data_IF_392630688627
#
_entry.id   IF_392630688627
#
_cell.length_a   1.000
_cell.length_b   1.000
_cell.length_c   1.000
_cell.angle_alpha   90.00
_cell.angle_beta   90.00
_cell.angle_gamma   90.00
#
_symmetry.space_group_name_H-M   'P 1'
#
loop_
_entity.id
_entity.type
_entity.pdbx_description
1 polymer ?
#
# COMPACT_ATOMS: atom_id res chain seq x y z
N UNK A 1 20.51 -7.87 -6.97
CA UNK A 1 18.86 -8.27 -7.17
C UNK A 1 17.97 -8.11 -6.32
N UNK A 2 18.45 -7.60 -5.07
CA UNK A 2 17.28 -7.47 -3.85
C UNK A 2 16.89 -6.35 -4.49
N UNK A 3 17.38 -5.02 -5.19
CA UNK A 3 16.89 -3.65 -5.56
C UNK A 3 16.04 -3.58 -6.71
N UNK A 4 15.91 -4.85 -7.26
CA UNK A 4 14.74 -5.41 -8.01
C UNK A 4 13.54 -6.08 -7.42
N UNK A 5 13.66 -6.33 -6.36
CA UNK A 5 12.71 -6.77 -5.44
C UNK A 5 11.17 -5.64 -5.72
N UNK A 6 11.63 -4.41 -5.09
CA UNK A 6 10.81 -3.26 -4.85
C UNK A 6 9.96 -3.16 -6.56
N UNK A 7 10.95 -3.35 -7.60
CA UNK A 7 10.26 -3.45 -9.17
C UNK A 7 9.34 -4.40 -9.33
N UNK A 8 9.57 -5.63 -8.97
CA UNK A 8 9.06 -6.88 -9.17
C UNK A 8 7.54 -7.04 -8.32
N UNK A 9 7.55 -6.03 -7.62
CA UNK A 9 6.59 -6.10 -6.30
C UNK A 9 5.36 -5.07 -7.12
N UNK A 10 6.14 -3.74 -7.35
CA UNK A 10 5.02 -2.76 -8.32
C UNK A 10 4.16 -3.87 -9.37
N UNK A 11 5.65 -4.51 -9.82
CA UNK A 11 4.65 -4.97 -11.72
C UNK A 11 3.70 -5.82 -11.16
N UNK A 12 3.93 -7.17 -10.16
CA UNK A 12 3.15 -8.14 -9.62
C UNK A 12 1.72 -7.30 -8.70
N UNK A 13 2.19 -6.14 -8.29
CA UNK A 13 0.91 -5.32 -7.74
C UNK A 13 0.05 -5.04 -8.40
N UNK A 14 0.63 -4.30 -9.60
CA UNK A 14 0.01 -3.89 -10.79
C UNK A 14 -0.75 -5.15 -11.99
N UNK A 15 -0.36 -6.02 -12.00
CA UNK A 15 -1.00 -7.39 -12.20
C UNK A 15 -2.45 -8.09 -11.48
N UNK A 16 -1.98 -7.87 -10.33
CA UNK A 16 -2.73 -8.92 -9.37
C UNK A 16 -4.04 -7.15 -8.93
N UNK A 17 -4.11 -5.88 -9.50
CA UNK A 17 -4.89 -5.07 -9.36
C UNK A 17 -5.68 -5.09 -10.46
N UNK A 18 -5.16 -5.23 -11.73
CA UNK A 18 -5.52 -5.32 -12.62
C UNK A 18 -7.15 -6.57 -12.57
N UNK A 19 -7.00 -7.51 -12.04
CA UNK A 19 -7.58 -9.23 -11.73
C UNK A 19 -8.54 -8.43 -10.74
N UNK A 20 -8.15 -7.79 -10.15
CA UNK A 20 -8.83 -7.53 -8.75
C UNK A 20 -10.19 -7.10 -9.25
N UNK A 21 -9.45 -5.62 -10.13
CA UNK A 21 -10.78 -5.08 -10.81
C UNK A 21 -11.56 -5.69 -11.77
N UNK A 22 -10.70 -6.60 -12.68
CA UNK A 22 -11.60 -7.31 -14.11
C UNK A 22 -12.15 -8.29 -13.17
N UNK A 23 -12.00 -8.45 -11.95
CA UNK A 23 -13.47 -9.66 -11.02
C UNK A 23 -14.58 -8.82 -10.60
N UNK A 24 -13.85 -7.64 -9.97
CA UNK A 24 -15.02 -6.83 -9.09
C UNK A 24 -16.05 -6.11 -10.25
N UNK A 25 -15.25 -5.65 -10.99
CA UNK A 25 -16.29 -5.08 -12.07
C UNK A 25 -16.74 -5.31 -13.65
N UNK A 26 -16.02 -6.91 -13.58
CA UNK A 26 -17.01 -7.83 -14.40
C UNK A 26 -17.03 -8.08 -16.17
N UNK A 27 -16.37 -8.57 -16.70
CA UNK A 27 -16.19 -8.55 -18.49
C UNK A 27 -17.59 -8.49 -19.41
N UNK A 28 -18.56 -8.36 -18.78
CA UNK A 28 -19.66 -7.74 -19.64
C UNK A 28 -19.61 -6.05 -19.59
N UNK A 29 -19.18 -5.58 -18.96
CA UNK A 29 -19.53 -4.12 -19.02
C UNK A 29 -18.36 -3.12 -19.75
N UNK A 30 -18.08 -3.61 -20.56
CA UNK A 30 -17.09 -2.91 -21.32
C UNK A 30 -18.25 -2.32 -22.72
N UNK A 31 -18.58 -2.93 -23.07
CA UNK A 31 -19.67 -2.69 -24.35
C UNK A 31 -20.52 -2.17 -24.30
N UNK A 32 -21.10 -1.11 -23.50
CA UNK A 32 -22.17 -0.09 -23.53
C UNK A 32 -22.04 0.96 -22.60
N UNK A 33 -21.08 1.90 -22.39
CA UNK A 33 -21.03 2.73 -21.39
C UNK A 33 -19.50 3.57 -21.86
N UNK A 34 -19.26 4.65 -22.62
CA UNK A 34 -18.31 5.63 -22.56
C UNK A 34 -17.63 5.67 -21.31
N UNK A 35 -18.51 6.47 -20.41
CA UNK A 35 -18.16 6.50 -18.67
C UNK A 35 -17.43 5.67 -18.21
N UNK A 36 -16.71 4.78 -18.60
CA UNK A 36 -16.47 3.19 -17.93
C UNK A 36 -15.12 4.39 -17.00
N UNK A 37 -15.22 4.24 -15.72
CA UNK A 37 -14.37 4.45 -14.60
C UNK A 37 -13.23 4.16 -14.49
N UNK A 38 -11.97 4.71 -15.60
CA UNK A 38 -10.90 4.27 -15.86
C UNK A 38 -10.58 4.28 -14.43
N UNK A 39 -10.23 3.40 -14.23
CA UNK A 39 -8.97 3.26 -12.27
C UNK A 39 -7.76 3.81 -13.04
N UNK A 40 -6.72 4.62 -12.67
CA UNK A 40 -5.86 4.89 -12.81
C UNK A 40 -4.52 3.84 -12.79
N UNK A 41 -3.37 3.66 -13.54
CA UNK A 41 -2.48 2.89 -13.15
C UNK A 41 -1.96 2.63 -11.79
N UNK A 42 -2.05 3.84 -10.97
CA UNK A 42 -1.83 3.93 -9.49
C UNK A 42 -2.58 3.49 -8.49
N UNK A 43 -3.83 3.39 -8.97
CA UNK A 43 -5.46 2.95 -8.51
C UNK A 43 -5.31 1.02 -8.39
N UNK A 44 -4.67 0.59 -10.04
CA UNK A 44 -4.05 -0.83 -9.86
C UNK A 44 -3.05 -1.08 -9.39
N UNK A 45 -2.15 -0.32 -8.85
CA UNK A 45 -1.13 -0.96 -8.20
C UNK A 45 -1.53 -0.51 -6.39
N UNK A 46 -1.84 0.56 -6.13
CA UNK A 46 -2.23 0.44 -4.60
C UNK A 46 -3.51 -1.06 -4.37
N UNK A 47 -4.17 -1.28 -4.89
CA UNK A 47 -5.41 -2.02 -5.03
C UNK A 47 -4.97 -3.52 -5.07
N UNK A 48 -3.88 -3.87 -5.66
CA UNK A 48 -3.16 -5.03 -6.24
C UNK A 48 -1.99 -4.40 -5.11
N UNK A 49 -1.13 -4.28 -4.46
CA UNK A 49 -0.75 -4.34 -3.61
C UNK A 49 -1.21 -5.13 -2.07
N UNK A 50 -2.77 -4.15 -2.03
CA UNK A 50 -3.09 -4.60 -0.62
C UNK A 50 -3.71 -6.18 -0.85
N UNK A 51 -4.31 -6.04 -1.90
CA UNK A 51 -4.63 -7.73 -2.19
C UNK A 51 -3.39 -8.23 -1.82
N UNK A 52 -1.83 -8.40 -2.17
CA UNK A 52 -0.73 -8.77 -1.68
C UNK A 52 -0.57 -9.31 -1.01
N UNK A 53 -0.66 -8.11 0.02
CA UNK A 53 -0.81 -8.14 1.78
C UNK A 53 -1.66 -8.97 2.44
N UNK A 54 -2.84 -8.67 1.72
CA UNK A 54 -3.73 -9.96 2.34
C UNK A 54 -3.59 -11.48 2.28
N UNK A 55 -3.42 -11.53 0.37
CA UNK A 55 -3.29 -13.04 0.38
C UNK A 55 -2.49 -13.77 0.96
N UNK A 56 -0.93 -13.20 1.18
CA UNK A 56 0.35 -13.04 1.93
C UNK A 56 -0.30 -13.28 3.68
N UNK A 57 -0.61 -12.55 3.88
CA UNK A 57 -1.28 -12.51 5.72
C UNK A 57 -2.07 -14.05 5.64
N UNK A 58 -2.79 -14.09 4.49
CA UNK A 58 -4.05 -15.29 4.66
C UNK A 58 -3.40 -16.95 4.39
N UNK A 59 -2.18 -16.70 3.67
CA UNK A 59 -1.43 -17.44 3.67
C UNK A 59 -0.45 -18.18 5.06
N UNK A 60 0.20 -17.02 5.33
CA UNK A 60 0.05 -17.17 6.46
C UNK A 60 0.23 -17.55 7.47
N UNK A 61 -1.17 -17.07 7.86
CA UNK A 61 -2.35 -18.25 9.06
C UNK A 61 -2.63 -19.36 8.38
N UNK A 62 -2.28 -19.96 7.52
CA UNK A 62 -2.96 -21.20 6.42
C UNK A 62 -2.11 -21.56 7.27
N UNK A 63 -0.59 -21.75 7.30
CA UNK A 63 0.63 -22.49 7.52
C UNK A 63 0.59 -22.89 8.49
N UNK A 64 0.75 -21.44 9.37
CA UNK A 64 0.68 -21.63 10.86
C UNK A 64 -0.44 -22.69 11.24
N UNK A 65 -1.24 -22.50 11.46
CA UNK A 65 -2.69 -23.19 11.79
C UNK A 65 -2.29 -25.00 11.47
N UNK A 66 -1.08 -25.39 9.75
CA UNK A 66 -1.19 -26.57 9.60
C UNK A 66 0.24 -26.93 10.32
N UNK A 67 0.96 -25.65 11.30
CA UNK A 67 2.97 -26.41 11.80
C UNK A 67 3.50 -26.37 10.79
N UNK A 68 3.49 -25.89 9.58
CA UNK A 68 4.24 -25.42 8.41
C UNK A 68 5.33 -24.84 8.47
N UNK A 69 6.47 -25.18 7.70
CA UNK A 69 7.78 -24.17 8.06
C UNK A 69 7.30 -22.67 7.49
N UNK A 70 7.70 -21.72 8.00
CA UNK A 70 7.56 -20.00 7.33
C UNK A 70 8.43 -20.65 5.83
N UNK A 71 9.36 -21.35 5.70
CA UNK A 71 9.90 -21.45 4.38
C UNK A 71 8.84 -22.06 3.13
N UNK A 72 8.17 -23.27 3.41
CA UNK A 72 6.80 -23.79 2.89
C UNK A 72 6.12 -22.33 2.66
N UNK A 73 5.40 -21.65 3.41
CA UNK A 73 4.81 -21.01 3.39
C UNK A 73 5.31 -19.74 1.97
N UNK A 74 6.49 -19.47 2.25
CA UNK A 74 7.17 -18.13 1.36
C UNK A 74 7.28 -18.99 -0.09
N UNK A 75 7.84 -20.43 -0.06
CA UNK A 75 7.27 -21.06 -1.35
C UNK A 75 5.92 -20.65 -2.05
N UNK A 76 4.86 -21.20 -1.23
CA UNK A 76 3.20 -21.50 -1.73
C UNK A 76 3.14 -20.12 -1.78
N UNK A 77 3.49 -18.93 -1.60
CA UNK A 77 3.05 -17.58 -1.86
C UNK A 77 3.59 -17.55 -3.10
N UNK A 78 4.92 -17.36 -3.44
CA UNK A 78 5.46 -17.39 -4.73
C UNK A 78 4.71 -17.74 -5.84
N UNK A 79 4.31 -19.04 -5.63
CA UNK A 79 3.65 -20.08 -6.56
C UNK A 79 2.31 -19.13 -7.05
N UNK A 80 1.69 -18.90 -6.00
CA UNK A 80 0.36 -18.14 -5.89
C UNK A 80 0.72 -16.90 -6.95
N UNK A 81 1.92 -15.99 -6.39
CA UNK A 81 2.13 -15.28 -7.38
C UNK A 81 2.42 -15.35 -8.76
N UNK A 82 3.03 -16.16 -8.92
CA UNK A 82 3.53 -16.95 -9.98
C UNK A 82 1.91 -16.66 -11.22
N UNK A 83 1.15 -17.63 -10.09
CA UNK A 83 -0.38 -17.85 -10.94
C UNK A 83 -0.81 -17.19 -11.16
N UNK A 84 -0.89 -15.81 -10.33
CA UNK A 84 -1.45 -14.73 -10.96
C UNK A 84 -1.43 -13.48 -11.70
N UNK A 85 0.19 -13.95 -11.83
CA UNK A 85 0.80 -13.00 -12.69
C UNK A 85 0.47 -13.37 -13.92
N UNK A 86 0.47 -15.12 -14.14
CA UNK A 86 0.17 -15.77 -15.81
C UNK A 86 -1.34 -15.53 -15.84
N UNK A 87 -2.31 -15.48 -15.14
CA UNK A 87 -3.39 -15.93 -15.11
C UNK A 87 -3.74 -14.16 -15.95
N UNK A 88 -3.12 -12.93 -14.91
CA UNK A 88 -2.98 -11.57 -15.79
C UNK A 88 -2.77 -11.93 -17.31
N UNK A 89 -1.55 -12.21 -17.21
CA UNK A 89 -1.24 -12.53 -18.50
C UNK A 89 -2.15 -13.10 -19.66
N UNK A 90 -2.61 -13.91 -19.24
CA UNK A 90 -3.39 -14.89 -20.26
C UNK A 90 -4.76 -14.39 -20.41
N UNK A 91 -5.43 -13.49 -19.44
CA UNK A 91 -6.38 -12.52 -19.63
C UNK A 91 -6.03 -11.32 -20.54
N UNK A 92 -4.91 -10.59 -20.86
CA UNK A 92 -4.14 -9.58 -21.52
C UNK A 92 -4.45 -9.71 -22.55
N UNK A 93 -3.77 -10.73 -23.31
CA UNK A 93 -3.12 -11.90 -24.34
C UNK A 93 -5.09 -12.01 -24.80
N UNK A 94 -5.83 -12.91 -24.44
CA UNK A 94 -7.09 -12.88 -24.41
C UNK A 94 -8.11 -11.59 -25.17
N UNK A 95 -7.78 -10.50 -24.43
CA UNK A 95 -8.39 -9.50 -24.67
C UNK A 95 -8.21 -8.23 -25.71
N UNK A 96 -7.00 -9.10 -26.73
CA UNK A 96 -6.79 -8.27 -28.02
C UNK A 96 -6.11 -6.82 -27.35
N UNK A 97 -5.67 -6.48 -26.11
CA UNK A 97 -5.03 -5.20 -25.67
C UNK A 97 -3.63 -5.60 -25.35
N UNK A 98 -2.50 -5.77 -26.01
CA UNK A 98 -1.24 -5.44 -25.93
C UNK A 98 -1.07 -4.10 -25.33
N UNK A 99 -1.19 -3.51 -24.14
CA UNK A 99 -0.61 -2.58 -23.90
C UNK A 99 1.13 -2.23 -24.61
N UNK A 100 1.61 -1.67 -25.37
CA UNK A 100 2.27 -1.49 -25.86
C UNK A 100 3.45 -1.24 -24.74
N UNK A 101 4.15 -1.98 -23.80
CA UNK A 101 5.11 -1.26 -23.11
C UNK A 101 6.07 -0.90 -23.48
N UNK A 102 6.35 0.28 -24.01
CA UNK A 102 7.37 1.42 -23.86
C UNK A 102 7.90 1.42 -25.42
N UNK A 103 7.73 2.71 -25.82
CA UNK A 103 9.02 2.95 -26.07
C UNK A 103 9.06 4.95 -26.25
N UNK A 104 7.92 5.62 -25.82
CA UNK A 104 7.89 7.06 -26.17
C UNK A 104 7.30 7.35 -24.39
N UNK A 105 8.12 7.16 -23.08
CA UNK A 105 7.81 7.67 -22.16
C UNK A 105 8.34 9.23 -21.97
N UNK A 106 7.72 10.12 -22.76
CA UNK A 106 8.09 11.19 -22.14
C UNK A 106 7.00 11.68 -20.97
N UNK A 107 7.62 11.62 -19.96
CA UNK A 107 7.40 12.81 -18.56
C UNK A 107 7.55 14.30 -19.04
N UNK A 108 6.07 14.94 -18.79
CA UNK A 108 6.23 15.88 -18.70
C UNK A 108 6.69 16.81 -17.51
N UNK A 109 7.41 17.77 -18.60
CA UNK A 109 8.73 18.77 -18.13
C UNK A 109 8.55 19.07 -16.33
N UNK A 110 7.21 19.42 -16.60
CA UNK A 110 6.31 19.65 -15.16
C UNK A 110 6.55 18.80 -13.84
N UNK A 111 6.98 17.08 -13.95
CA UNK A 111 7.14 16.18 -13.41
C UNK A 111 8.77 16.00 -12.75
N UNK A 112 9.97 16.35 -13.68
CA UNK A 112 10.78 16.59 -13.83
C UNK A 112 11.92 17.13 -12.34
N UNK A 113 10.85 17.87 -11.63
CA UNK A 113 11.75 18.39 -10.15
C UNK A 113 11.28 17.39 -9.06
N UNK A 114 9.64 16.74 -9.47
CA UNK A 114 9.45 15.82 -8.69
C UNK A 114 10.19 14.31 -8.61
N UNK A 115 10.35 14.01 -10.02
CA UNK A 115 11.73 12.63 -10.01
C UNK A 115 12.69 12.86 -9.35
N UNK A 116 13.42 13.71 -9.87
CA UNK A 116 14.82 14.38 -8.95
C UNK A 116 14.62 14.34 -7.55
N UNK A 117 13.65 15.00 -7.16
CA UNK A 117 13.39 14.89 -5.91
C UNK A 117 12.87 13.55 -5.04
N UNK A 118 12.36 12.80 -5.52
CA UNK A 118 11.81 10.90 -5.29
C UNK A 118 13.33 10.56 -5.21
N UNK A 119 14.03 10.96 -6.45
CA UNK A 119 15.37 10.16 -6.30
C UNK A 119 16.38 10.65 -5.47
N UNK A 120 15.90 11.41 -5.07
CA UNK A 120 17.19 12.38 -3.72
C UNK A 120 16.09 11.34 -2.74
N UNK A 121 15.19 11.66 -2.26
CA UNK A 121 14.27 10.67 -1.02
C UNK A 121 14.93 9.13 -1.74
N UNK A 122 14.80 8.40 -2.30
CA UNK A 122 15.49 7.19 -2.57
C UNK A 122 17.05 7.34 -2.23
N UNK A 123 17.75 8.02 -2.97
CA UNK A 123 19.29 8.10 -1.92
C UNK A 123 19.45 8.29 -0.88
N UNK A 124 18.42 9.64 -0.09
CA UNK A 124 18.74 9.43 1.30
C UNK A 124 18.36 7.82 2.02
N UNK A 125 17.52 7.17 1.54
CA UNK A 125 17.25 5.56 2.93
C UNK A 125 19.03 5.18 2.72
N UNK A 126 19.98 5.55 1.68
CA UNK A 126 21.10 4.69 1.38
C UNK A 126 22.33 5.46 2.14
N UNK A 127 22.09 6.55 2.71
CA UNK A 127 22.55 7.46 3.49
C UNK A 127 22.95 7.95 4.37
N UNK A 128 21.32 7.98 5.42
CA UNK A 128 21.09 8.36 6.24
C UNK A 128 20.77 6.37 7.53
N UNK A 129 21.04 6.69 7.55
CA UNK A 129 21.33 5.64 9.42
C UNK A 129 19.86 5.49 9.75
N UNK A 130 19.24 4.24 9.77
CA UNK A 130 18.18 4.01 10.51
C UNK A 130 17.96 4.25 11.94
N UNK A 131 16.49 5.19 12.24
CA UNK A 131 16.59 5.60 13.53
C UNK A 131 15.33 4.24 13.77
N UNK A 132 16.38 3.50 15.24
CA UNK A 132 15.97 1.91 16.21
C UNK A 132 15.13 2.21 16.84
N UNK A 133 15.41 3.67 17.51
CA UNK A 133 14.69 4.02 18.67
C UNK A 133 12.73 3.13 19.35
N UNK A 134 12.95 2.60 20.35
CA UNK A 134 11.58 1.75 20.47
C UNK A 134 11.21 0.93 19.32
N UNK A 135 11.80 0.54 18.30
CA UNK A 135 11.07 -0.59 17.53
C UNK A 135 11.64 -2.01 17.78
N UNK A 136 11.12 -2.93 17.43
CA UNK A 136 11.13 -4.24 17.17
C UNK A 136 10.98 -5.27 16.02
N UNK A 137 10.84 -4.20 14.83
CA UNK A 137 10.64 -5.00 13.32
C UNK A 137 11.61 -5.97 13.39
N UNK A 138 13.18 -5.51 13.80
CA UNK A 138 14.01 -6.28 13.08
C UNK A 138 14.53 -7.37 13.55
N UNK A 139 14.34 -7.41 15.57
CA UNK A 139 14.11 -8.83 15.64
C UNK A 139 13.43 -9.66 15.65
N UNK A 140 11.69 -8.87 15.43
CA UNK A 140 10.96 -9.80 15.12
C UNK A 140 11.35 -10.60 13.56
N UNK A 141 11.31 -9.87 12.99
CA UNK A 141 12.12 -10.46 11.43
C UNK A 141 13.36 -11.80 11.87
N UNK A 142 14.12 -11.40 12.57
CA UNK A 142 15.18 -12.53 12.03
C UNK A 142 15.12 -13.29 13.30
N UNK A 143 14.21 -12.79 14.14
CA UNK A 143 13.28 -14.28 14.66
C UNK A 143 12.21 -15.34 14.04
N UNK A 144 11.58 -15.01 13.24
CA UNK A 144 10.61 -15.69 12.16
C UNK A 144 11.62 -16.47 11.50
N UNK A 145 12.75 -15.31 10.54
CA UNK A 145 13.59 -16.50 9.79
C UNK A 145 14.95 -17.31 10.85
N UNK A 146 14.84 -17.05 11.73
CA UNK A 146 15.72 -17.93 12.88
C UNK A 146 14.79 -18.86 12.83
N UNK A 147 14.13 -19.08 13.58
CA UNK A 147 12.77 -20.23 14.34
C UNK A 147 11.94 -20.99 12.73
N UNK A 148 12.09 -20.12 12.06
CA UNK A 148 11.37 -20.71 10.64
C UNK A 148 9.80 -20.82 11.26
N UNK A 149 9.45 -20.13 11.81
CA UNK A 149 7.81 -19.96 13.08
C UNK A 149 6.82 -18.68 12.82
N UNK A 150 5.57 -18.86 12.21
CA UNK A 150 5.19 -17.39 12.33
C UNK A 150 4.46 -17.41 13.73
N UNK A 151 4.38 -17.81 14.53
CA UNK A 151 3.85 -17.68 15.72
C UNK A 151 4.74 -17.72 16.91
N UNK A 152 4.99 -16.20 17.62
CA UNK A 152 5.23 -16.57 18.87
C UNK A 152 6.76 -16.43 19.68
N UNK A 153 7.76 -16.13 19.32
CA UNK A 153 9.12 -16.22 20.37
C UNK A 153 8.81 -14.39 20.49
N UNK A 154 8.75 -14.27 21.32
CA UNK A 154 9.11 -12.78 22.36
C UNK A 154 10.43 -12.74 21.68
N UNK A 155 10.84 -12.05 21.05
CA UNK A 155 12.38 -11.29 20.65
C UNK A 155 13.15 -11.02 21.88
N UNK A 156 12.46 -10.79 23.13
CA UNK A 156 13.56 -10.58 24.40
C UNK A 156 13.88 -11.72 24.88
N UNK A 157 12.57 -12.39 25.32
CA UNK A 157 12.53 -13.80 26.42
C UNK A 157 12.95 -15.34 25.45
N UNK A 158 13.06 -14.93 24.51
CA UNK A 158 13.12 -16.35 23.52
C UNK A 158 11.78 -17.28 23.49
N UNK A 159 11.27 -17.06 24.22
CA UNK A 159 9.97 -17.87 24.88
C UNK A 159 8.70 -17.88 23.69
N UNK A 160 8.21 -19.62 23.72
CA UNK A 160 7.32 -19.27 22.47
C UNK A 160 6.04 -18.86 23.68
N UNK A 161 5.06 -18.04 23.15
CA UNK A 161 4.16 -17.08 24.02
C UNK A 161 3.24 -18.53 24.01
N UNK A 162 2.73 -19.40 24.70
CA UNK A 162 2.08 -20.28 24.83
C UNK A 162 0.84 -20.30 25.69
N UNK A 163 0.82 -19.02 26.09
CA UNK A 163 -0.48 -18.88 26.91
C UNK A 163 -1.36 -17.39 26.79
N UNK A 164 -2.31 -17.66 26.13
CA UNK A 164 -3.42 -16.21 25.86
C UNK A 164 -2.59 -15.35 25.34
N UNK A 165 -2.50 -15.35 23.79
CA UNK A 165 -2.70 -14.33 22.98
C UNK A 165 -3.99 -14.57 21.65
N UNK A 166 -4.80 -13.07 22.38
CA UNK A 166 -5.72 -13.24 21.84
C UNK A 166 -5.99 -13.48 20.59
N UNK A 167 -6.75 -13.86 19.90
CA UNK A 167 -6.88 -13.91 18.76
C UNK A 167 -5.99 -12.74 17.24
N UNK A 168 -6.80 -11.51 17.87
CA UNK A 168 -5.82 -10.28 17.26
C UNK A 168 -4.16 -10.67 17.12
N UNK A 169 -3.62 -10.84 18.22
CA UNK A 169 -2.27 -10.89 18.51
C UNK A 169 -1.77 -11.96 17.86
N UNK A 170 -2.85 -13.10 17.24
CA UNK A 170 -2.19 -14.13 16.38
C UNK A 170 -2.30 -13.69 15.24
N UNK A 171 -2.68 -12.46 14.54
CA UNK A 171 -2.88 -12.15 13.17
C UNK A 171 -1.32 -11.76 12.90
N UNK A 172 -0.41 -12.00 12.03
CA UNK A 172 1.01 -11.52 11.62
C UNK A 172 0.83 -10.01 11.47
N UNK A 173 1.54 -9.77 11.88
CA UNK A 173 2.24 -8.12 11.28
C UNK A 173 3.21 -7.98 10.12
N UNK A 174 3.19 -6.75 9.61
CA UNK A 174 4.35 -6.39 8.65
C UNK A 174 5.25 -6.81 8.59
N UNK A 175 5.92 -7.04 9.92
CA UNK A 175 7.12 -8.18 10.08
C UNK A 175 6.90 -9.41 9.42
N UNK A 176 6.06 -10.10 9.43
CA UNK A 176 6.17 -11.55 8.66
C UNK A 176 6.66 -11.74 7.28
N UNK A 177 5.84 -10.26 6.65
CA UNK A 177 5.66 -9.79 5.02
C UNK A 177 7.30 -9.59 4.79
N UNK A 178 7.65 -8.49 5.76
CA UNK A 178 9.43 -8.32 5.56
C UNK A 178 10.01 -9.86 5.88
N UNK A 179 10.03 -10.57 6.45
CA UNK A 179 10.70 -11.94 6.31
C UNK A 179 10.32 -12.34 5.68
N UNK A 180 9.44 -12.71 4.47
CA UNK A 180 9.18 -13.26 3.50
C UNK A 180 9.99 -12.56 2.71
N UNK A 181 10.10 -10.90 2.24
CA UNK A 181 11.18 -10.63 1.54
C UNK A 181 12.20 -10.46 1.52
N UNK A 182 12.89 -10.53 2.93
CA UNK A 182 14.10 -10.75 3.11
C UNK A 182 14.22 -12.33 3.06
N UNK A 183 13.79 -13.50 3.18
CA UNK A 183 13.77 -14.64 2.89
C UNK A 183 13.76 -14.56 1.32
N UNK A 184 13.48 -14.11 0.39
CA UNK A 184 13.20 -14.24 -0.99
C UNK A 184 15.01 -13.29 -1.22
N UNK A 185 14.95 -12.41 -0.75
CA UNK A 185 16.13 -11.48 -0.84
C UNK A 185 17.71 -12.12 -0.62
N UNK A 186 17.80 -13.23 -0.17
CA UNK A 186 18.71 -14.03 0.29
C UNK A 186 19.16 -14.91 2.15
N UNK A 187 17.82 -14.72 2.88
CA UNK A 187 17.75 -14.95 3.92
C UNK A 187 18.01 -13.63 4.73
N UNK A 188 18.53 -14.29 5.85
CA UNK A 188 19.14 -13.28 7.07
C UNK A 188 20.14 -12.51 7.24
N UNK A 189 21.34 -12.54 5.93
CA UNK A 189 21.99 -11.44 5.07
C UNK A 189 21.65 -10.49 4.90
N UNK A 190 20.29 -10.13 4.50
CA UNK A 190 19.73 -8.88 3.66
C UNK A 190 18.70 -8.79 4.79
N UNK A 191 18.54 -9.08 6.09
CA UNK A 191 17.54 -8.53 6.42
C UNK A 191 17.25 -6.82 6.69
N UNK A 192 18.76 -6.32 6.93
CA UNK A 192 19.46 -5.46 6.67
C UNK A 192 18.83 -4.19 5.93
N UNK A 193 19.43 -5.00 4.75
CA UNK A 193 19.05 -4.02 3.74
C UNK A 193 17.34 -4.17 2.96
N UNK A 194 16.80 -5.18 3.29
CA UNK A 194 15.55 -5.26 3.17
C UNK A 194 14.83 -4.54 3.71
N UNK A 195 15.40 -4.50 5.24
CA UNK A 195 14.18 -3.98 6.38
C UNK A 195 14.72 -2.20 5.73
N UNK A 196 15.81 -1.90 5.57
CA UNK A 196 16.25 -0.23 5.75
C UNK A 196 15.89 0.23 4.50
N UNK A 197 16.07 -0.12 3.75
CA UNK A 197 16.15 0.23 2.17
C UNK A 197 15.13 -0.17 1.22
N UNK A 198 14.76 -1.59 1.40
CA UNK A 198 13.55 -2.12 -0.03
C UNK A 198 12.16 -1.26 0.79
N UNK A 199 12.19 -1.62 1.66
CA UNK A 199 10.62 -1.20 2.79
C UNK A 199 10.56 0.25 3.13
N UNK A 200 11.43 1.15 2.91
CA UNK A 200 11.28 2.34 2.79
C UNK A 200 10.92 3.14 1.24
N UNK A 201 11.71 2.70 0.47
CA UNK A 201 11.51 2.64 -1.05
C UNK A 201 10.01 2.37 -1.33
N UNK A 202 9.36 1.56 -0.83
CA UNK A 202 8.46 0.55 -1.28
C UNK A 202 7.32 1.63 -0.54
N UNK A 203 7.33 1.90 0.58
CA UNK A 203 6.29 3.31 1.50
C UNK A 203 6.84 4.50 0.25
N UNK A 204 7.78 5.08 0.65
CA UNK A 204 7.98 5.69 -0.58
C UNK A 204 6.61 6.27 -1.69
N UNK A 205 7.23 4.97 -2.59
CA UNK A 205 6.05 4.96 -3.75
C UNK A 205 5.17 4.91 -3.42
N UNK A 206 4.30 3.68 -2.64
CA UNK A 206 2.89 3.88 -2.40
C UNK A 206 2.57 5.10 -1.63
N UNK A 207 3.22 6.17 -0.74
CA UNK A 207 2.60 7.39 -0.50
C UNK A 207 2.64 8.25 -1.85
N UNK A 208 3.38 8.48 -2.78
CA UNK A 208 3.26 9.08 -3.94
C UNK A 208 1.90 8.66 -4.47
N UNK A 209 1.76 7.58 -5.00
CA UNK A 209 0.46 6.79 -5.27
C UNK A 209 -0.46 6.87 -4.99
N UNK A 210 -0.70 7.53 -3.37
CA UNK A 210 -1.76 7.38 -2.91
C UNK A 210 -2.29 8.70 -3.16
N UNK A 211 -1.20 9.96 -2.26
CA UNK A 211 -1.19 11.44 -2.78
C UNK A 211 -1.56 11.51 -4.33
N UNK A 212 -1.09 11.08 -4.84
CA UNK A 212 -1.11 11.01 -6.44
C UNK A 212 -2.85 10.45 -6.51
N UNK A 213 -3.49 10.51 -6.14
CA UNK A 213 -4.72 9.98 -6.43
C UNK A 213 -5.74 11.27 -5.99
N UNK A 214 -5.45 11.97 -4.54
CA UNK A 214 -5.84 13.05 -3.81
C UNK A 214 -5.16 14.56 -5.38
N UNK A 215 -3.81 14.21 -5.38
CA UNK A 215 -3.52 15.50 -6.82
C UNK A 215 -4.55 15.17 -8.12
N UNK A 216 -4.40 14.20 -8.66
CA UNK A 216 -5.45 13.82 -9.99
C UNK A 216 -6.98 14.52 -9.53
N UNK A 217 -7.48 14.62 -8.10
CA UNK A 217 -8.78 15.40 -7.92
C UNK A 217 -8.60 16.39 -8.02
N UNK A 218 -7.75 17.58 -7.17
CA UNK A 218 -7.84 18.65 -7.33
C UNK A 218 -7.53 19.52 -8.41
N UNK A 219 -6.57 18.71 -9.18
CA UNK A 219 -5.49 19.34 -10.23
C UNK A 219 -6.20 19.23 -11.74
N UNK A 220 -7.46 17.65 -11.88
CA UNK A 220 -7.79 17.73 -13.18
C UNK A 220 -7.06 16.99 -14.23
N UNK A 221 -7.47 16.56 -15.14
CA UNK A 221 -6.80 15.98 -16.14
C UNK A 221 -6.43 16.96 -16.96
N UNK A 222 -6.83 17.84 -17.64
CA UNK A 222 -6.18 18.71 -18.39
C UNK A 222 -5.06 19.29 -18.51
N UNK A 223 -4.17 19.77 -19.44
CA UNK A 223 -3.50 20.13 -19.30
C UNK A 223 -2.36 21.30 -18.62
N UNK A 224 -3.25 22.18 -17.85
CA UNK A 224 -2.65 23.03 -16.98
C UNK A 224 -2.79 22.35 -15.25
N UNK A 225 -4.24 21.40 -15.60
CA UNK A 225 -4.00 20.38 -14.03
C UNK A 225 -2.64 19.52 -14.02
N UNK A 226 -2.34 18.78 -15.14
CA UNK A 226 -0.75 18.06 -15.57
C UNK A 226 0.15 19.09 -14.87
N UNK A 227 0.08 20.17 -15.07
CA UNK A 227 1.29 20.91 -15.19
C UNK A 227 1.48 21.23 -13.40
N UNK A 228 0.13 21.51 -12.70
CA UNK A 228 -0.33 21.93 -11.39
C UNK A 228 0.01 20.29 -10.43
N UNK A 229 -0.29 19.54 -11.06
CA UNK A 229 -0.12 18.56 -10.86
C UNK A 229 1.51 18.05 -10.18
N UNK A 230 2.39 18.15 -11.26
CA UNK A 230 4.15 18.19 -11.07
C UNK A 230 4.46 19.17 -10.23
N UNK A 231 3.63 19.79 -9.83
CA UNK A 231 4.32 21.21 -8.54
C UNK A 231 4.02 20.20 -7.29
N UNK A 232 2.85 19.65 -7.42
CA UNK A 232 2.16 19.25 -5.80
C UNK A 232 2.75 17.92 -5.55
N UNK A 233 3.12 17.19 -6.34
CA UNK A 233 3.87 15.95 -6.25
C UNK A 233 5.66 16.82 -5.55
N UNK A 234 6.32 17.68 -6.25
CA UNK A 234 7.43 18.38 -6.20
C UNK A 234 7.37 18.86 -4.48
N UNK A 235 5.76 19.48 -4.63
CA UNK A 235 5.44 20.12 -3.21
C UNK A 235 5.91 18.57 -2.26
N UNK A 236 5.12 17.94 -1.94
CA UNK A 236 5.01 16.64 -1.33
C UNK A 236 6.19 16.05 -1.01
N UNK A 237 7.43 15.98 -2.21
CA UNK A 237 8.42 15.65 -2.12
C UNK A 237 9.23 16.67 -0.90
N UNK A 238 9.47 17.72 -1.42
CA UNK A 238 9.42 18.86 -0.45
C UNK A 238 9.20 18.41 1.25
N UNK A 239 8.04 18.43 1.34
CA UNK A 239 7.44 18.21 2.42
C UNK A 239 7.85 17.01 3.66
N UNK A 240 8.11 15.68 2.72
CA UNK A 240 8.85 14.77 3.15
C UNK A 240 10.31 15.03 3.77
N UNK A 241 11.18 15.39 3.05
CA UNK A 241 12.86 15.93 2.91
C UNK A 241 12.16 16.80 4.12
N UNK A 242 11.85 18.27 4.40
CA UNK A 242 11.89 19.34 5.33
C UNK A 242 11.09 18.47 6.45
N UNK A 243 10.44 17.88 6.68
CA UNK A 243 9.49 17.08 7.42
C UNK A 243 10.69 16.01 8.00
N UNK A 244 11.92 15.60 7.66
CA UNK A 244 12.70 14.58 7.83
C UNK A 244 13.64 15.19 9.10
N UNK A 245 14.03 16.79 9.32
CA UNK A 245 14.08 17.04 10.29
C UNK A 245 13.16 17.51 11.78
N UNK A 246 12.20 17.01 11.41
CA UNK A 246 11.25 16.97 12.62
C UNK A 246 11.42 15.81 13.22
N UNK A 247 11.58 15.29 14.43
CA UNK A 247 11.64 14.25 14.91
C UNK A 247 10.77 13.18 15.24
N UNK A 248 9.35 13.91 15.37
CA UNK A 248 8.00 13.72 16.11
C UNK A 248 6.80 13.53 15.16
N UNK A 249 7.25 13.93 13.89
CA UNK A 249 6.91 13.88 12.12
C UNK A 249 6.82 12.77 11.32
N UNK A 250 5.31 12.51 10.90
CA UNK A 250 5.09 11.34 10.03
C UNK A 250 6.24 11.46 9.01
N UNK A 251 6.32 12.60 8.00
CA UNK A 251 7.32 13.15 7.21
C UNK A 251 8.92 12.63 8.20
N UNK A 252 9.70 12.50 9.01
CA UNK A 252 10.45 11.98 9.78
C UNK A 252 10.70 10.55 9.90
N UNK A 253 9.33 10.37 10.39
CA UNK A 253 9.16 8.67 10.82
C UNK A 253 9.10 7.78 9.17
N UNK A 254 8.60 8.31 8.01
CA UNK A 254 8.90 7.53 6.85
C UNK A 254 10.15 7.79 5.96
N UNK A 255 10.73 8.90 6.61
CA UNK A 255 12.78 8.91 5.74
C UNK A 255 13.18 7.89 6.61
N UNK A 256 13.48 7.83 7.98
CA UNK A 256 14.26 7.28 9.05
C UNK A 256 13.97 6.01 9.79
N UNK A 257 12.44 5.32 9.72
CA UNK A 257 11.12 4.87 10.07
C UNK A 257 10.91 4.28 9.12
N UNK A 258 11.01 4.06 8.20
CA UNK A 258 9.79 3.92 6.98
C UNK A 258 9.57 2.42 7.26
N UNK A 259 10.34 1.35 7.53
CA UNK A 259 10.12 0.23 7.62
C UNK A 259 8.75 -0.52 9.11
N UNK A 260 8.83 1.04 9.96
CA UNK A 260 7.28 0.31 10.71
C UNK A 260 6.26 0.21 9.92
N UNK A 261 5.42 -0.34 10.52
CA UNK A 261 3.88 -0.60 10.43
C UNK A 261 2.66 0.94 10.20
N UNK A 262 2.97 1.44 11.33
CA UNK A 262 2.49 2.71 11.41
C UNK A 262 2.54 3.79 10.19
N UNK A 263 4.02 3.65 9.29
CA UNK A 263 4.37 4.62 8.07
C UNK A 263 3.42 4.03 7.05
N UNK A 264 3.31 2.58 6.79
CA UNK A 264 2.04 2.03 5.85
C UNK A 264 0.61 2.62 6.65
N UNK A 265 0.11 2.79 7.77
CA UNK A 265 -0.83 3.48 8.54
C UNK A 265 -1.31 4.86 7.87
N UNK A 266 -0.29 5.95 8.34
CA UNK A 266 -0.62 6.67 8.26
C UNK A 266 -0.04 7.67 7.14
N UNK A 267 0.65 7.30 6.09
CA UNK A 267 1.16 7.79 5.04
C UNK A 267 0.79 6.94 3.41
N UNK A 268 0.23 6.15 3.65
CA UNK A 268 -0.50 5.11 2.58
C UNK A 268 -2.38 4.94 2.82
N UNK A 269 -2.79 4.41 3.82
CA UNK A 269 -3.26 3.44 3.56
C UNK A 269 -4.67 4.71 4.64
N UNK A 270 -4.13 5.56 5.49
CA UNK A 270 -5.34 6.85 6.13
C UNK A 270 -5.73 7.75 4.83
N UNK A 271 -4.85 8.30 4.38
CA UNK A 271 -4.63 9.03 2.85
C UNK A 271 -5.42 8.56 1.63
N UNK A 272 -5.60 6.89 1.39
CA UNK A 272 -6.16 6.34 0.67
C UNK A 272 -7.35 5.84 1.25
N UNK A 273 -7.85 5.66 2.08
CA UNK A 273 -9.15 5.56 2.88
C UNK A 273 -10.13 6.59 2.94
N UNK A 274 -9.54 7.85 3.18
CA UNK A 274 -10.55 9.01 3.18
C UNK A 274 -10.49 9.45 1.42
N UNK A 275 -9.66 8.86 0.45
CA UNK A 275 -10.08 9.11 -0.71
C UNK A 275 -10.95 8.29 -1.86
N UNK A 276 -11.23 6.97 -1.08
CA UNK A 276 -12.06 5.92 -1.20
C UNK A 276 -13.57 6.58 -0.35
N UNK A 277 -13.30 7.31 1.00
CA UNK A 277 -14.50 7.69 1.40
C UNK A 277 -15.33 9.37 0.44
N UNK A 278 -14.36 9.72 0.11
CA UNK A 278 -14.82 10.68 -0.81
C UNK A 278 -15.31 10.69 -2.13
N UNK A 279 -14.93 9.42 -2.75
CA UNK A 279 -15.27 8.48 -4.15
C UNK A 279 -16.45 7.94 -4.09
N UNK A 280 -16.99 7.49 -2.61
CA UNK A 280 -18.11 6.77 -2.35
C UNK A 280 -19.08 7.87 -2.26
N UNK A 281 -19.22 8.46 -1.28
CA UNK A 281 -19.83 10.05 -0.60
C UNK A 281 -19.84 10.24 -1.75
N UNK A 282 -19.02 11.31 -1.84
CA UNK A 282 -19.11 12.42 -2.44
C UNK A 282 -19.51 12.51 -3.85
N UNK A 283 -18.98 11.43 -4.59
CA UNK A 283 -18.69 11.09 -6.45
C UNK A 283 -19.73 9.58 -6.59
N UNK A 284 -20.29 9.31 -5.70
CA UNK A 284 -21.41 8.49 -5.72
C UNK A 284 -21.05 6.85 -6.15
N UNK A 285 -19.82 6.39 -6.56
CA UNK A 285 -19.17 5.33 -6.95
C UNK A 285 -18.96 3.94 -5.85
N UNK A 286 -20.66 3.70 -5.11
CA UNK A 286 -20.95 2.89 -4.53
C UNK A 286 -19.51 1.29 -5.01
N UNK A 287 -19.49 1.08 -5.79
CA UNK A 287 -18.68 -0.19 -6.39
C UNK A 287 -17.30 -0.11 -5.82
N UNK A 288 -16.67 1.52 -5.03
CA UNK A 288 -15.59 1.45 -4.33
C UNK A 288 -15.41 0.60 -3.05
N UNK A 289 -16.96 0.64 -2.74
CA UNK A 289 -16.76 0.28 -1.15
C UNK A 289 -16.01 -1.47 -1.29
N UNK A 290 -15.73 -2.36 -2.14
CA UNK A 290 -14.92 -3.14 -1.93
C UNK A 290 -13.33 -3.10 -1.90
N UNK A 291 -12.91 -1.68 -2.12
CA UNK A 291 -11.55 -1.52 -1.89
C UNK A 291 -11.41 -0.34 -0.74
N UNK A 292 -12.02 -0.08 -0.72
CA UNK A 292 -12.44 0.40 1.08
C UNK A 292 -12.29 -0.91 2.25
N UNK A 293 -13.10 -1.96 2.07
CA UNK A 293 -13.17 -2.97 2.71
C UNK A 293 -11.57 -3.18 2.70
N UNK A 294 -11.27 -3.61 1.56
CA UNK A 294 -9.48 -4.45 1.08
C UNK A 294 -9.00 -3.66 1.86
N UNK A 295 -8.63 -2.38 1.91
CA UNK A 295 -7.91 -0.85 2.77
C UNK A 295 -7.88 -1.42 3.86
N UNK A 296 -9.28 -1.46 4.74
CA UNK A 296 -9.68 -1.77 6.60
C UNK A 296 -8.94 -2.96 6.43
N UNK A 297 -9.20 -4.20 5.68
CA UNK A 297 -8.66 -5.46 6.31
C UNK A 297 -6.77 -5.04 6.22
N UNK A 298 -6.47 -4.41 5.32
CA UNK A 298 -4.54 -4.44 5.47
C UNK A 298 -4.45 -3.79 6.66
N UNK A 299 -5.42 -2.94 7.20
CA UNK A 299 -5.34 -2.08 8.75
C UNK A 299 -4.78 -3.32 9.79
N UNK A 300 -5.71 -4.32 9.85
CA UNK A 300 -5.93 -5.17 10.58
C UNK A 300 -4.26 -5.94 11.06
N UNK A 301 -3.44 -6.00 9.93
CA UNK A 301 -2.29 -6.36 9.40
C UNK A 301 -0.97 -5.43 9.70
N UNK A 302 -1.52 -4.52 9.13
CA UNK A 302 -0.54 -3.49 8.81
C UNK A 302 0.18 -2.92 10.53
N UNK A 303 -0.05 -2.71 11.86
CA UNK A 303 0.47 -2.20 12.95
C UNK A 303 -0.66 -2.94 14.08
N UNK A 304 -0.01 -3.02 15.21
CA UNK A 304 -1.28 -3.11 16.55
C UNK A 304 -2.65 -2.67 16.44
N UNK A 305 -3.84 -3.52 16.32
CA UNK A 305 -5.27 -2.42 16.06
C UNK A 305 -5.42 -1.29 16.77
N UNK A 306 -4.74 -0.54 17.79
CA UNK A 306 -5.19 0.49 18.31
C UNK A 306 -4.45 1.64 17.61
N UNK A 307 -3.46 1.24 16.99
CA UNK A 307 -2.59 2.38 16.47
C UNK A 307 -2.68 2.34 15.13
N UNK A 308 -3.77 1.22 14.24
CA UNK A 308 -3.74 0.80 13.16
C UNK A 308 -5.82 1.18 12.53
N UNK A 309 -6.14 0.97 13.85
CA UNK A 309 -7.66 1.42 13.55
C UNK A 309 -8.32 2.55 13.87
N UNK A 310 -7.99 3.45 14.87
CA UNK A 310 -8.22 4.54 15.33
C UNK A 310 -8.43 5.32 14.44
N UNK A 311 -7.30 6.20 13.51
CA UNK A 311 -7.15 6.54 12.11
C UNK A 311 -8.09 6.41 11.33
N UNK A 312 -7.94 5.41 10.92
CA UNK A 312 -9.52 4.62 9.89
C UNK A 312 -10.37 5.15 9.91
N UNK A 313 -10.81 4.85 11.73
CA UNK A 313 -12.56 5.15 11.98
C UNK A 313 -13.01 6.64 11.72
N UNK A 314 -11.43 7.23 12.53
CA UNK A 314 -12.22 9.10 12.38
C UNK A 314 -11.83 9.08 11.07
N UNK A 315 -11.10 8.98 9.73
CA UNK A 315 -11.64 9.52 9.07
C UNK A 315 -12.93 8.77 8.41
N UNK A 316 -13.52 7.59 8.37
CA UNK A 316 -14.12 7.00 8.23
C UNK A 316 -15.64 7.76 8.27
N UNK A 317 -15.63 7.78 10.02
CA UNK A 317 -16.27 8.76 10.69
C UNK A 317 -16.95 10.59 9.63
N UNK A 318 -15.27 10.80 9.85
CA UNK A 318 -15.49 12.24 9.62
C UNK A 318 -16.06 12.68 8.22
N UNK A 319 -16.06 11.48 7.09
CA UNK A 319 -16.35 11.34 5.51
C UNK A 319 -17.87 11.43 5.79
N UNK A 320 -18.18 10.40 6.46
CA UNK A 320 -19.52 10.28 6.48
C UNK A 320 -20.44 11.01 6.84
N UNK A 321 -20.17 11.98 8.42
CA UNK A 321 -20.26 13.06 8.72
C UNK A 321 -20.82 14.20 7.55
N UNK A 322 -19.40 14.58 6.78
CA UNK A 322 -19.50 15.60 6.12
C UNK A 322 -20.87 15.24 4.88
N UNK A 323 -20.68 13.90 4.65
CA UNK A 323 -21.51 13.32 3.53
C UNK A 323 -22.91 13.65 3.97
N UNK A 324 -22.98 13.34 5.10
CA UNK A 324 -24.38 13.76 5.90
C UNK A 324 -25.14 15.29 6.21
N UNK A 325 -24.37 15.88 6.58
CA UNK A 325 -24.32 17.88 6.31
C UNK A 325 -24.55 18.00 4.84
N UNK A 326 -23.60 17.69 3.32
CA UNK A 326 -23.83 18.35 2.37
C UNK A 326 -25.57 17.88 2.02
N UNK A 327 -25.90 16.34 2.08
CA UNK A 327 -27.36 16.12 1.55
C UNK A 327 -28.10 17.05 2.34
N UNK A 328 -28.26 17.50 3.58
CA UNK A 328 -29.13 17.98 4.15
C UNK A 328 -28.75 19.75 3.77
N UNK A 329 -27.56 20.05 3.07
CA UNK A 329 -28.05 21.21 2.83
C UNK A 329 -28.52 21.44 0.92
N UNK A 330 -28.43 20.26 0.89
CA UNK A 330 -28.82 20.64 -0.79
C UNK A 330 -30.84 20.08 -0.92
N UNK A 331 -30.86 19.73 0.62
CA UNK A 331 -32.48 19.63 0.78
C UNK A 331 -32.95 20.85 1.17
N UNK A 332 -32.21 21.30 1.98
CA UNK A 332 -33.11 22.61 1.95
C UNK A 332 -33.07 23.98 1.11
N UNK A 333 -32.06 24.26 0.12
CA UNK A 333 -31.93 25.09 -0.75
C UNK A 333 -32.84 24.49 -1.88
N UNK A 334 -33.36 23.07 -1.85
CA UNK A 334 -34.58 22.62 -3.08
C UNK A 334 -35.95 23.05 -2.38
N UNK A 335 -35.96 22.90 -0.93
CA UNK A 335 -37.42 23.66 -0.12
C UNK A 335 -37.67 24.88 -0.23
N UNK A 336 -35.97 25.70 -0.71
CA UNK A 336 -36.69 27.54 -0.51
C UNK A 336 -36.78 27.42 -1.87
N UNK A 337 -36.53 26.90 -3.28
CA UNK A 337 -36.85 27.26 -4.57
C UNK A 337 -38.25 26.93 -4.94
N UNK A 338 -38.60 25.74 -4.62
CA UNK A 338 -40.23 25.42 -4.70
C UNK A 338 -41.31 26.58 -4.16
#
# INVERSE_FOLDING_TARGET
MIYLLTVFLLFAAYWVGSLVKEAVFGYGKQLNNSDSDSFGTGEMCLTGMFALFILWEADALMISYMGGSFETGVRVYIMILFALCAISAAMRIRTNKPKEWYSDFVIPSSYIPAVIIIIIQAVSFFLFYPDLSDDRTTESVLTILYSQRLHFIDPDTGMTDGYVVSFFGRLPETDSFYAMLAMVAGGRDFVYVTLYRVVPLLMLILEYLAYGRWIDIICGKDKEGRKLAGVLYSMLGILNICGSFSPDGVFYSLIHRGFRGENLVFSVLVPYIAYLCYMIFGNKKKNRIIYLVMAVAVLFFAADVQRSAVPAMAVIIISVVASLISRGESGTEKRRAG
#
